data_IF_636119991047
#
_entry.id   IF_636119991047
#
_cell.length_a   1.000
_cell.length_b   1.000
_cell.length_c   1.000
_cell.angle_alpha   90.00
_cell.angle_beta   90.00
_cell.angle_gamma   90.00
#
_symmetry.space_group_name_H-M   'P 1'
#
loop_
_entity.id
_entity.type
_entity.pdbx_description
1 polymer ?
#
# COMPACT_ATOMS: atom_id res chain seq x y z
N UNK A 1 -9.94 -2.70 12.25
CA UNK A 1 -10.59 -3.43 13.51
C UNK A 1 -9.53 -2.62 14.16
N UNK A 2 -9.82 -2.60 15.55
CA UNK A 2 -8.61 -1.95 16.54
C UNK A 2 -7.57 -3.20 16.72
N UNK A 3 -6.36 -2.80 16.83
CA UNK A 3 -5.21 -3.51 16.97
C UNK A 3 -5.47 -4.44 18.48
N UNK A 4 -5.63 -4.11 19.53
CA UNK A 4 -5.68 -4.29 20.64
C UNK A 4 -7.21 -4.88 21.01
N UNK A 5 -7.56 -4.71 20.01
CA UNK A 5 -9.12 -6.59 20.16
C UNK A 5 -8.86 -7.44 20.14
N UNK A 6 -9.55 -8.35 20.75
CA UNK A 6 -9.57 -9.34 21.08
C UNK A 6 -9.85 -10.20 19.59
N UNK A 7 -10.49 -9.76 18.84
CA UNK A 7 -10.89 -10.03 17.05
C UNK A 7 -9.68 -10.16 17.12
N UNK A 8 -8.63 -9.02 16.77
CA UNK A 8 -7.61 -9.05 15.85
C UNK A 8 -6.40 -10.06 16.49
N UNK A 9 -6.41 -10.56 17.76
CA UNK A 9 -5.28 -11.18 18.07
C UNK A 9 -5.73 -12.70 18.06
N UNK A 10 -6.79 -12.73 18.22
CA UNK A 10 -7.24 -14.77 18.27
C UNK A 10 -8.04 -15.00 17.06
N UNK A 11 -8.04 -14.10 16.20
CA UNK A 11 -9.11 -14.72 15.02
C UNK A 11 -8.23 -14.24 13.45
N UNK A 12 -7.99 -12.55 13.52
CA UNK A 12 -7.62 -12.38 12.67
C UNK A 12 -6.18 -12.60 12.17
N UNK A 13 -4.84 -12.48 13.53
CA UNK A 13 -3.82 -12.68 13.50
C UNK A 13 -2.97 -14.05 13.10
N UNK A 14 -3.79 -15.47 13.88
CA UNK A 14 -3.59 -16.81 13.12
C UNK A 14 -4.36 -16.84 11.92
N UNK A 15 -5.30 -16.60 11.87
CA UNK A 15 -5.94 -16.54 10.21
C UNK A 15 -4.55 -16.13 9.07
N UNK A 16 -4.11 -14.62 9.46
CA UNK A 16 -3.80 -14.27 8.38
C UNK A 16 -2.17 -14.59 8.25
N UNK A 17 -1.60 -15.35 9.52
CA UNK A 17 -0.47 -15.97 9.75
C UNK A 17 -0.91 -17.16 8.89
N UNK A 18 -1.85 -18.13 9.03
CA UNK A 18 -1.87 -19.39 8.42
C UNK A 18 -2.34 -19.26 6.60
N UNK A 19 -2.86 -17.96 6.28
CA UNK A 19 -2.84 -17.67 5.20
C UNK A 19 -1.20 -17.50 4.19
N UNK A 20 -0.91 -16.79 5.83
CA UNK A 20 0.96 -16.76 4.53
C UNK A 20 1.66 -17.72 4.33
N UNK A 21 1.44 -18.86 5.41
CA UNK A 21 2.04 -19.83 5.48
C UNK A 21 1.31 -20.89 4.15
N UNK A 22 0.27 -20.94 3.78
CA UNK A 22 -0.50 -21.74 3.05
C UNK A 22 0.03 -21.46 1.52
N UNK A 23 0.80 -20.26 1.24
CA UNK A 23 0.15 -19.89 -0.01
C UNK A 23 1.56 -20.09 -0.56
N UNK A 24 1.86 -20.39 -2.02
CA UNK A 24 3.53 -20.34 -2.61
C UNK A 24 3.98 -19.00 -2.86
N UNK A 25 5.02 -18.73 -2.40
CA UNK A 25 6.30 -18.06 -2.95
C UNK A 25 5.41 -16.81 -3.15
N UNK A 26 5.55 -16.72 -4.80
CA UNK A 26 4.67 -16.03 -5.76
C UNK A 26 3.49 -14.79 -5.45
N UNK A 27 2.46 -15.62 -4.75
CA UNK A 27 1.15 -14.76 -4.23
C UNK A 27 1.36 -14.44 -2.75
N UNK A 28 1.99 -14.70 -1.96
CA UNK A 28 2.58 -14.30 -0.82
C UNK A 28 2.59 -12.68 -0.38
N UNK A 29 3.12 -11.58 -1.84
CA UNK A 29 2.75 -10.51 -1.54
C UNK A 29 1.21 -10.01 -1.74
N UNK A 30 0.84 -10.48 -2.50
CA UNK A 30 -0.56 -10.40 -3.06
C UNK A 30 -1.77 -10.58 -1.69
N UNK A 31 -1.29 -11.55 -1.10
CA UNK A 31 -2.44 -12.36 0.22
C UNK A 31 -1.95 -11.45 1.32
N UNK A 32 -1.13 -11.02 1.52
CA UNK A 32 -0.34 -9.96 2.33
C UNK A 32 -1.19 -8.63 2.02
N UNK A 33 -0.89 -8.49 1.04
CA UNK A 33 -1.28 -6.76 0.36
C UNK A 33 -3.38 -7.19 0.63
N UNK A 34 -4.16 -8.28 0.22
CA UNK A 34 -5.16 -8.57 0.53
C UNK A 34 -5.31 -8.44 1.66
N UNK A 35 -4.84 -9.07 2.76
CA UNK A 35 -5.16 -9.32 4.06
C UNK A 35 -4.68 -7.99 5.25
N UNK A 36 -3.79 -7.30 4.29
CA UNK A 36 -4.08 -5.32 4.90
C UNK A 36 -4.71 -4.69 4.59
N UNK A 37 -5.59 -4.80 3.67
CA UNK A 37 -7.26 -4.06 2.82
C UNK A 37 -8.19 -4.24 3.76
N UNK A 38 -8.09 -5.37 3.88
CA UNK A 38 -9.85 -6.15 4.99
C UNK A 38 -9.46 -6.11 6.33
N UNK A 39 -7.98 -5.81 6.86
CA UNK A 39 -7.98 -5.37 8.42
C UNK A 39 -8.19 -3.57 8.39
N UNK A 40 -7.95 -3.03 7.21
CA UNK A 40 -7.93 -1.10 7.84
C UNK A 40 -9.34 -1.16 7.42
N UNK A 41 -10.05 -1.54 5.84
CA UNK A 41 -11.20 -1.98 5.95
C UNK A 41 -12.22 -2.08 6.42
N UNK A 42 -11.98 -3.58 7.51
CA UNK A 42 -12.73 -3.54 8.42
C UNK A 42 -13.07 -2.53 9.70
N UNK A 43 -12.53 -1.44 10.27
CA UNK A 43 -12.84 -0.61 10.91
C UNK A 43 -13.43 0.81 10.02
N UNK A 44 -13.24 0.74 8.65
CA UNK A 44 -13.98 2.06 8.00
C UNK A 44 -13.85 1.34 6.38
N UNK A 45 -14.85 1.12 5.69
CA UNK A 45 -14.43 1.20 4.19
C UNK A 45 -13.79 2.58 3.25
N UNK A 46 -14.15 3.73 4.36
CA UNK A 46 -13.47 4.65 3.73
C UNK A 46 -11.94 4.53 3.46
N UNK A 47 -11.41 3.99 4.17
CA UNK A 47 -10.14 3.76 4.77
C UNK A 47 -9.46 2.98 3.93
N UNK A 48 -10.12 2.20 2.81
CA UNK A 48 -9.62 1.17 1.73
C UNK A 48 -9.36 2.24 0.69
N UNK A 49 -10.37 3.17 0.27
CA UNK A 49 -9.72 3.78 -0.55
C UNK A 49 -8.77 4.93 -0.50
N UNK A 50 -8.47 5.82 0.64
CA UNK A 50 -8.08 6.03 1.24
C UNK A 50 -6.15 5.57 1.29
N UNK A 51 -6.14 4.36 1.70
CA UNK A 51 -4.75 3.33 1.07
C UNK A 51 -4.64 2.85 0.08
N UNK A 52 -5.64 2.67 -0.81
CA UNK A 52 -5.86 2.63 -2.43
C UNK A 52 -5.01 3.41 -3.07
N UNK A 53 -5.89 4.86 -2.92
CA UNK A 53 -5.18 6.39 -3.27
C UNK A 53 -4.15 6.49 -3.63
N UNK A 54 -3.27 6.12 -1.58
CA UNK A 54 -2.15 6.15 -1.63
C UNK A 54 -0.86 5.77 -2.26
N UNK A 55 -1.30 4.21 -2.40
CA UNK A 55 -0.92 2.81 -2.61
C UNK A 55 -0.64 3.25 -4.42
N UNK A 56 -1.30 3.67 -5.05
CA UNK A 56 -1.76 4.20 -6.54
C UNK A 56 -0.61 5.50 -6.53
N UNK A 57 -0.91 6.32 -6.37
CA UNK A 57 -0.10 7.94 -5.94
C UNK A 57 1.37 7.27 -6.08
N UNK A 58 1.96 6.47 -5.09
CA UNK A 58 3.47 6.03 -4.57
C UNK A 58 3.76 4.75 -5.65
N UNK A 59 3.42 4.45 -6.19
CA UNK A 59 3.49 3.56 -7.45
C UNK A 59 3.52 4.08 -8.69
N UNK A 60 2.78 4.83 -8.95
CA UNK A 60 3.32 5.96 -10.31
C UNK A 60 4.54 6.73 -9.73
N UNK A 61 4.86 7.42 -9.00
CA UNK A 61 5.81 7.60 -8.52
C UNK A 61 6.99 7.24 -8.23
N UNK A 62 6.76 5.89 -7.78
CA UNK A 62 7.90 4.84 -7.94
C UNK A 62 8.46 4.52 -9.55
N UNK A 63 7.10 4.93 -10.15
CA UNK A 63 7.60 3.90 -11.90
C UNK A 63 8.09 5.26 -12.43
N UNK A 64 8.04 6.47 -12.39
CA UNK A 64 8.48 7.61 -12.60
C UNK A 64 10.17 7.69 -12.14
N UNK A 65 10.25 7.06 -11.00
CA UNK A 65 11.45 7.09 -10.61
C UNK A 65 12.40 6.39 -11.40
N UNK A 66 12.03 4.93 -11.67
CA UNK A 66 12.61 4.11 -12.37
C UNK A 66 12.56 4.86 -13.36
N UNK A 67 12.33 5.17 -14.07
CA UNK A 67 12.25 5.73 -15.40
C UNK A 67 11.51 5.25 -16.80
N UNK A 68 10.46 4.52 -15.95
CA UNK A 68 9.75 3.37 -16.84
C UNK A 68 8.37 4.09 -17.68
N UNK A 69 7.66 5.27 -17.04
CA UNK A 69 6.95 6.26 -16.88
C UNK A 69 7.38 8.01 -16.71
N UNK A 70 7.04 8.67 -18.30
CA UNK A 70 7.21 9.97 -17.74
C UNK A 70 5.86 10.73 -18.20
N UNK A 71 5.03 11.60 -17.35
CA UNK A 71 4.48 11.98 -17.09
C UNK A 71 4.08 13.48 -17.29
N UNK A 72 5.78 14.10 -16.97
CA UNK A 72 5.60 15.92 -16.98
C UNK A 72 7.22 15.53 -18.25
N UNK A 73 6.98 16.81 -18.94
CA UNK A 73 8.25 17.14 -20.49
C UNK A 73 9.57 17.28 -19.49
N UNK A 74 9.96 17.17 -18.24
CA UNK A 74 11.05 17.55 -17.83
C UNK A 74 12.36 16.73 -17.79
N UNK A 75 13.52 17.15 -17.36
CA UNK A 75 14.67 16.47 -17.03
C UNK A 75 14.73 15.45 -16.58
N UNK A 76 15.53 14.28 -16.61
CA UNK A 76 15.07 12.77 -15.58
C UNK A 76 15.63 13.07 -14.35
N UNK A 77 16.32 14.40 -14.02
CA UNK A 77 16.88 14.34 -12.53
C UNK A 77 15.10 15.26 -11.72
N UNK A 78 15.25 16.51 -12.38
CA UNK A 78 13.66 16.72 -11.85
C UNK A 78 12.85 16.24 -11.80
N UNK A 79 12.38 15.42 -12.71
CA UNK A 79 11.04 14.47 -12.61
C UNK A 79 11.18 13.51 -11.36
N UNK A 80 12.37 12.93 -11.25
CA UNK A 80 12.71 11.97 -10.16
C UNK A 80 12.55 12.90 -8.74
N UNK A 81 12.83 14.36 -8.63
CA UNK A 81 12.88 14.36 -7.31
C UNK A 81 11.37 15.85 -7.05
N UNK A 82 10.81 15.69 -8.26
CA UNK A 82 9.30 16.21 -8.32
C UNK A 82 8.14 14.70 -7.82
N UNK A 83 8.87 13.55 -8.37
CA UNK A 83 8.19 12.49 -8.14
C UNK A 83 8.19 11.81 -6.56
N UNK A 84 9.24 12.01 -5.95
CA UNK A 84 9.56 12.01 -4.50
C UNK A 84 8.98 13.30 -3.70
N UNK A 85 8.98 14.02 -4.28
CA UNK A 85 8.04 15.67 -3.26
C UNK A 85 6.76 15.32 -3.53
N UNK A 86 6.04 15.20 -4.59
CA UNK A 86 4.67 14.81 -4.81
C UNK A 86 4.14 13.78 -3.58
N UNK A 87 5.29 12.66 -3.75
CA UNK A 87 5.13 11.30 -2.82
C UNK A 87 4.86 11.77 -1.54
N UNK A 88 5.68 12.47 -0.68
CA UNK A 88 6.13 12.77 0.31
C UNK A 88 5.17 13.86 0.76
N UNK A 89 5.01 14.74 0.13
CA UNK A 89 3.95 15.21 0.28
C UNK A 89 2.22 14.95 0.62
N UNK A 90 1.92 14.30 -0.64
CA UNK A 90 0.90 13.30 -0.31
C UNK A 90 0.17 12.18 0.31
N UNK A 91 1.35 11.56 1.37
CA UNK A 91 1.48 10.55 2.60
C UNK A 91 1.41 11.41 3.48
N UNK A 92 2.12 12.62 3.82
CA UNK A 92 2.04 13.46 4.78
C UNK A 92 0.49 14.47 5.25
N UNK A 93 -0.20 14.76 3.87
CA UNK A 93 -0.98 15.60 3.99
C UNK A 93 -2.24 14.37 3.99
N UNK A 94 -2.71 12.93 4.33
CA UNK A 94 -3.28 11.94 4.22
C UNK A 94 -3.39 11.51 5.48
#
# INVERSE_FOLDING_TARGET
MVFASHIFIFYFLPTALLLYYLVPRKSKHLILTIVSYIFYGWANPWYILLILASTAVDYLCGLMIAGRITLFPSSSHTQRRLAVFISVVTNLSL
#
